data_IF_079743087818
#
_entry.id   IF_079743087818
#
_cell.length_a   1.000
_cell.length_b   1.000
_cell.length_c   1.000
_cell.angle_alpha   90.00
_cell.angle_beta   90.00
_cell.angle_gamma   90.00
#
_symmetry.space_group_name_H-M   'P 1'
#
loop_
_entity.id
_entity.type
_entity.pdbx_description
1 polymer ?
#
# COMPACT_ATOMS: atom_id res chain seq x y z
N UNK A 1 -10.86 -11.35 15.28
CA UNK A 1 -12.50 -10.32 14.23
C UNK A 1 -12.83 -9.34 14.90
N UNK A 2 -12.69 -7.77 15.02
CA UNK A 2 -13.57 -7.14 15.95
C UNK A 2 -13.97 -5.97 14.90
N UNK A 3 -14.85 -6.30 13.70
CA UNK A 3 -15.05 -5.68 13.19
C UNK A 3 -16.84 -4.98 13.05
N UNK A 4 -17.43 -3.43 12.58
CA UNK A 4 -18.26 -3.08 12.69
C UNK A 4 -18.62 -3.27 14.48
N UNK A 5 -17.65 -2.65 15.35
CA UNK A 5 -18.15 -2.79 16.65
C UNK A 5 -18.28 -1.09 17.31
N UNK A 6 -17.77 -0.18 16.74
CA UNK A 6 -18.11 0.92 16.81
C UNK A 6 -16.93 1.90 18.01
N UNK A 7 -15.63 0.77 17.59
CA UNK A 7 -14.34 0.72 18.22
C UNK A 7 -13.69 1.79 18.63
N UNK A 8 -13.52 2.90 19.50
CA UNK A 8 -12.51 4.26 19.49
C UNK A 8 -10.99 3.67 19.81
N UNK A 9 -11.07 2.84 20.35
CA UNK A 9 -9.73 1.86 20.51
C UNK A 9 -9.73 0.72 20.75
N UNK A 10 -8.39 0.06 20.29
CA UNK A 10 -7.95 -1.50 20.76
C UNK A 10 -6.54 -1.72 20.80
N UNK A 11 -6.32 -2.59 22.51
CA UNK A 11 -5.70 -2.43 22.52
C UNK A 11 -5.19 -4.07 22.64
N UNK A 12 -3.93 -4.81 21.59
CA UNK A 12 -3.89 -5.96 21.03
C UNK A 12 -1.91 -6.27 21.69
N UNK A 13 -1.18 -5.15 22.51
CA UNK A 13 -0.04 -5.46 22.33
C UNK A 13 0.55 -6.51 23.56
N UNK A 14 -0.66 -7.12 24.18
CA UNK A 14 -0.30 -7.97 25.06
C UNK A 14 -0.55 -9.93 24.17
N UNK A 15 -0.92 -9.61 23.07
CA UNK A 15 -1.30 -10.53 22.17
C UNK A 15 0.28 -11.22 20.90
N UNK A 16 0.59 -11.69 21.88
CA UNK A 16 1.54 -11.97 21.21
C UNK A 16 1.74 -13.54 19.75
N UNK A 17 0.50 -14.07 19.90
CA UNK A 17 0.75 -15.27 19.43
C UNK A 17 -0.64 -14.71 18.33
N UNK A 18 -0.75 -13.33 17.52
CA UNK A 18 -1.72 -13.17 16.70
C UNK A 18 -1.30 -12.84 15.59
N UNK A 19 -2.03 -13.68 14.97
CA UNK A 19 -1.26 -13.74 13.39
C UNK A 19 -2.14 -13.46 12.25
N UNK A 20 -3.18 -13.04 12.63
CA UNK A 20 -4.39 -12.20 11.81
C UNK A 20 -5.23 -11.08 12.72
N UNK A 21 -5.20 -9.64 12.18
CA UNK A 21 -5.93 -8.77 12.73
C UNK A 21 -6.88 -7.94 11.67
N UNK A 22 -8.22 -7.83 11.81
CA UNK A 22 -8.97 -7.79 10.99
C UNK A 22 -10.06 -6.55 12.15
N UNK A 23 -10.19 -5.75 11.39
CA UNK A 23 -10.71 -4.47 12.26
C UNK A 23 -11.23 -3.11 11.20
N UNK A 24 -12.77 -3.50 10.75
CA UNK A 24 -13.40 -2.80 9.64
C UNK A 24 -14.87 -1.89 9.94
N UNK A 25 -14.65 -0.77 9.94
CA UNK A 25 -15.78 0.24 10.21
C UNK A 25 -15.89 0.52 11.86
N UNK A 26 -14.75 0.72 12.45
CA UNK A 26 -14.26 1.39 13.71
C UNK A 26 -14.28 2.59 13.94
N UNK A 27 -13.76 3.16 14.92
CA UNK A 27 -13.45 4.42 15.05
C UNK A 27 -11.81 4.49 15.72
N UNK A 28 -11.17 3.57 15.65
CA UNK A 28 -9.95 3.51 15.81
C UNK A 28 -9.41 4.58 15.04
N UNK A 29 -8.58 5.23 15.85
CA UNK A 29 -7.46 6.38 14.88
C UNK A 29 -5.79 6.20 15.16
N UNK A 30 -5.50 5.31 16.15
CA UNK A 30 -4.12 4.58 16.45
C UNK A 30 -4.19 3.61 16.98
N UNK A 31 -3.26 2.75 16.63
CA UNK A 31 -3.07 1.21 16.99
C UNK A 31 -1.47 0.79 17.78
N UNK A 32 -1.45 0.46 18.42
CA UNK A 32 -0.32 -0.16 18.58
C UNK A 32 -0.20 -1.58 18.45
N UNK A 33 0.85 -2.36 17.31
CA UNK A 33 1.00 -3.23 16.65
C UNK A 33 2.50 -3.96 17.17
N UNK A 34 2.99 -3.17 17.92
CA UNK A 34 4.52 -3.37 18.59
C UNK A 34 5.64 -4.72 19.24
N UNK A 35 3.58 -5.39 19.81
CA UNK A 35 3.90 -6.26 20.49
C UNK A 35 3.20 -7.72 19.58
N UNK A 36 2.54 -7.47 18.60
CA UNK A 36 2.37 -8.55 17.61
C UNK A 36 3.51 -8.83 16.87
N UNK A 37 4.51 -9.70 17.00
CA UNK A 37 5.83 -9.98 15.56
C UNK A 37 5.10 -11.09 15.21
N UNK A 38 4.17 -11.94 15.19
CA UNK A 38 3.48 -13.11 14.69
C UNK A 38 2.60 -12.61 13.40
N UNK A 39 1.92 -11.07 13.49
CA UNK A 39 1.39 -10.65 12.37
C UNK A 39 1.69 -10.95 11.22
N UNK A 40 0.35 -11.97 10.32
CA UNK A 40 0.81 -12.04 8.70
C UNK A 40 -0.10 -11.46 7.96
N UNK A 41 -1.53 -10.89 8.76
CA UNK A 41 -2.00 -9.97 7.67
C UNK A 41 -2.34 -8.96 9.08
N UNK A 42 -2.62 -7.95 8.46
CA UNK A 42 -3.54 -6.39 9.08
C UNK A 42 -4.81 -6.28 7.76
N UNK A 43 -5.85 -6.24 8.37
CA UNK A 43 -7.04 -5.60 7.62
C UNK A 43 -7.82 -4.82 8.26
N UNK A 44 -7.70 -2.93 7.99
CA UNK A 44 -7.83 -2.47 8.89
C UNK A 44 -8.92 -1.52 7.60
N UNK A 45 -9.92 -1.06 7.82
CA UNK A 45 -10.76 -0.86 6.31
C UNK A 45 -11.87 0.00 7.41
N UNK A 46 -12.19 1.62 6.79
CA UNK A 46 -13.11 2.09 6.86
C UNK A 46 -13.09 2.92 8.63
N UNK A 47 -11.55 2.87 8.29
CA UNK A 47 -11.59 3.70 9.84
C UNK A 47 -10.54 4.72 9.95
N UNK A 48 -10.95 5.57 10.92
CA UNK A 48 -10.12 6.88 10.94
C UNK A 48 -8.92 7.01 11.48
N UNK A 49 -8.27 6.02 10.95
CA UNK A 49 -6.60 5.53 11.19
C UNK A 49 -5.34 6.48 10.99
N UNK A 50 -4.67 6.78 11.10
CA UNK A 50 -4.27 8.34 10.89
C UNK A 50 -2.38 7.87 10.89
N UNK A 51 -2.33 6.81 11.37
CA UNK A 51 -0.69 6.68 11.64
C UNK A 51 -0.53 4.70 11.53
N UNK A 52 0.15 4.05 10.92
CA UNK A 52 0.53 2.98 11.56
C UNK A 52 1.98 2.50 11.12
N UNK A 53 2.33 2.04 12.11
CA UNK A 53 4.23 1.55 12.05
C UNK A 53 4.12 -0.07 12.24
N UNK A 54 4.91 -0.41 11.32
CA UNK A 54 4.95 -2.49 11.26
C UNK A 54 6.13 -2.57 11.20
N UNK A 55 7.02 -1.73 11.74
CA UNK A 55 8.58 -1.69 11.93
C UNK A 55 8.82 -3.20 13.20
N UNK A 56 7.93 -4.16 13.62
CA UNK A 56 8.10 -4.59 14.72
C UNK A 56 7.35 -6.11 13.99
N UNK A 57 6.86 -6.16 12.81
CA UNK A 57 5.77 -6.91 12.37
C UNK A 57 6.41 -7.48 11.08
N UNK A 58 7.77 -8.37 11.09
CA UNK A 58 8.38 -8.57 10.13
C UNK A 58 7.81 -9.51 9.11
N UNK A 59 6.65 -10.37 8.99
CA UNK A 59 6.25 -11.62 8.82
C UNK A 59 5.00 -11.16 8.40
N UNK A 60 4.49 -9.60 7.86
CA UNK A 60 3.17 -9.14 7.39
C UNK A 60 3.18 -9.88 5.56
N UNK A 61 2.50 -10.60 5.81
CA UNK A 61 2.76 -10.72 4.06
C UNK A 61 1.76 -10.14 3.08
N UNK A 62 0.33 -10.15 3.71
CA UNK A 62 -0.80 -9.29 3.51
C UNK A 62 -1.34 -7.85 4.30
N UNK A 63 -1.57 -6.69 3.44
CA UNK A 63 -1.80 -5.53 4.48
C UNK A 63 -2.44 -4.68 3.63
N UNK A 64 -3.84 -4.70 4.02
CA UNK A 64 -5.15 -4.08 3.34
C UNK A 64 -5.53 -2.91 4.26
N UNK A 65 -5.47 -1.27 3.94
CA UNK A 65 -5.73 -0.53 5.23
C UNK A 65 -6.43 0.61 4.22
N UNK A 66 -7.39 -0.20 3.76
CA UNK A 66 -8.39 1.01 2.60
C UNK A 66 -8.95 2.12 3.77
N UNK A 67 -9.39 3.01 2.86
CA UNK A 67 -10.70 4.04 3.28
C UNK A 67 -10.16 4.49 4.80
N UNK A 68 -9.21 5.14 4.99
CA UNK A 68 -8.48 5.38 6.26
C UNK A 68 -7.98 7.00 6.09
N UNK A 69 -7.50 7.34 7.25
CA UNK A 69 -6.74 9.25 7.40
C UNK A 69 -5.24 9.11 7.50
N UNK A 70 -4.68 8.08 6.61
CA UNK A 70 -3.39 7.72 7.08
C UNK A 70 -2.40 8.90 6.44
N UNK A 71 -1.25 9.83 7.90
CA UNK A 71 -0.56 10.43 7.34
C UNK A 71 0.90 9.78 6.86
N UNK A 72 0.96 8.92 7.83
CA UNK A 72 2.13 7.68 7.53
C UNK A 72 1.63 6.77 8.08
N UNK A 73 3.33 5.71 7.18
CA UNK A 73 2.43 4.18 7.14
C UNK A 73 4.20 3.73 6.72
N UNK A 74 4.63 3.40 7.93
CA UNK A 74 6.11 2.87 8.31
C UNK A 74 6.36 0.95 8.10
N UNK A 75 6.83 0.74 6.80
CA UNK A 75 7.05 -0.78 5.90
C UNK A 75 8.57 -0.72 6.21
N UNK A 76 8.93 -0.47 7.69
CA UNK A 76 10.50 -0.69 7.98
C UNK A 76 11.06 -2.23 7.65
N UNK A 77 11.50 -2.76 6.28
CA UNK A 77 11.83 -4.36 6.78
C UNK A 77 10.92 -5.41 6.24
N UNK A 78 9.91 -4.98 5.41
CA UNK A 78 8.60 -5.98 5.22
C UNK A 78 9.28 -7.10 3.99
N UNK A 79 10.02 -7.41 4.29
CA UNK A 79 10.14 -8.65 3.63
C UNK A 79 9.50 -9.95 3.12
N UNK A 80 8.65 -9.71 3.95
CA UNK A 80 7.84 -10.60 3.61
C UNK A 80 6.28 -10.21 2.91
N UNK A 81 6.61 -8.84 2.29
CA UNK A 81 4.95 -8.11 2.01
C UNK A 81 4.92 -8.42 0.69
N UNK A 82 3.61 -9.33 0.02
CA UNK A 82 3.66 -9.33 -1.27
C UNK A 82 2.21 -8.81 -1.68
N UNK A 83 1.16 -8.43 -0.58
CA UNK A 83 -0.02 -7.64 -1.38
C UNK A 83 -0.12 -6.11 -0.21
N UNK A 84 -0.07 -5.35 -0.62
CA UNK A 84 -0.45 -4.14 -0.24
C UNK A 84 -1.65 -3.10 -0.89
N UNK A 85 -2.69 -2.62 -0.11
CA UNK A 85 -3.50 -2.21 -0.07
C UNK A 85 -3.45 -1.05 0.68
N UNK A 86 -3.37 0.09 -0.07
CA UNK A 86 -3.66 1.01 0.48
C UNK A 86 -4.66 2.15 0.42
N UNK A 87 -5.40 1.84 -0.78
CA UNK A 87 -6.38 3.19 -1.40
C UNK A 87 -7.32 3.96 -0.66
N UNK A 88 -7.53 4.92 -0.89
CA UNK A 88 -8.26 6.03 -0.56
C UNK A 88 -7.86 6.19 1.07
N UNK A 89 -6.25 7.00 0.92
CA UNK A 89 -5.85 7.47 2.05
C UNK A 89 -5.31 8.44 1.37
N UNK A 90 -6.72 9.39 1.58
CA UNK A 90 -6.30 11.07 1.30
C UNK A 90 -5.11 11.88 1.61
N UNK A 91 -4.45 11.44 2.63
CA UNK A 91 -3.45 12.13 3.85
C UNK A 91 -1.86 11.62 3.22
N UNK A 92 -1.78 10.74 2.93
CA UNK A 92 -0.55 10.20 2.77
C UNK A 92 0.02 10.38 1.72
N UNK A 93 1.25 10.96 2.00
CA UNK A 93 2.17 11.60 1.01
C UNK A 93 3.44 10.99 0.29
N UNK A 94 3.76 10.01 1.41
CA UNK A 94 4.54 9.13 0.78
C UNK A 94 4.92 7.51 1.46
N UNK A 95 5.42 6.93 0.51
CA UNK A 95 5.28 5.23 0.42
C UNK A 95 6.66 4.40 -0.02
N UNK A 96 7.26 4.28 1.07
CA UNK A 96 8.70 3.68 0.80
C UNK A 96 8.66 2.19 0.47
N UNK A 97 8.70 1.74 -0.35
CA UNK A 97 8.58 -0.05 -0.87
C UNK A 97 10.00 -0.38 -0.90
N UNK A 98 10.88 0.00 -0.58
CA UNK A 98 11.94 -0.38 -1.02
C UNK A 98 12.75 -2.03 -0.05
N UNK A 99 11.76 -1.69 1.36
CA UNK A 99 12.24 -2.81 1.75
C UNK A 99 10.80 -3.82 1.54
N UNK A 100 10.19 -4.12 0.75
CA UNK A 100 9.58 -4.95 0.32
C UNK A 100 9.77 -5.91 -1.03
N UNK A 101 11.14 -6.40 -0.87
CA UNK A 101 11.32 -6.79 -2.22
C UNK A 101 10.28 -8.17 -2.92
N UNK A 102 9.69 -8.42 -2.01
CA UNK A 102 8.38 -9.67 -2.70
C UNK A 102 7.62 -9.18 -3.10
N UNK A 103 7.06 -7.67 -2.90
CA UNK A 103 5.82 -7.54 -3.47
C UNK A 103 5.13 -7.46 -4.73
N UNK A 104 4.09 -8.03 -4.87
CA UNK A 104 3.53 -9.05 -6.41
C UNK A 104 2.49 -7.78 -7.01
N UNK A 105 1.55 -7.45 -5.33
CA UNK A 105 0.52 -6.74 -5.48
C UNK A 105 0.69 -5.05 -5.01
N UNK A 106 0.50 -4.32 -5.42
CA UNK A 106 0.20 -2.48 -4.94
C UNK A 106 -1.04 -2.18 -5.87
N UNK A 107 -1.74 -2.11 -4.39
CA UNK A 107 -2.86 -0.77 -5.20
C UNK A 107 -3.02 0.32 -3.94
N UNK A 108 -2.25 1.59 -4.14
CA UNK A 108 -2.02 2.61 -3.68
C UNK A 108 -2.64 3.66 -4.44
N UNK A 109 -4.26 3.61 -5.01
CA UNK A 109 -5.01 4.65 -5.55
C UNK A 109 -5.52 5.36 -4.63
N UNK A 110 -5.97 6.62 -5.03
CA UNK A 110 -6.64 8.15 -4.26
C UNK A 110 -5.82 8.20 -2.58
N UNK A 111 -4.32 8.31 -2.77
CA UNK A 111 -3.27 8.62 -1.98
C UNK A 111 -2.97 10.04 -2.41
N UNK A 112 -1.84 10.68 -1.92
CA UNK A 112 -1.44 11.98 -2.23
C UNK A 112 0.13 11.75 -2.55
N UNK A 113 0.30 10.35 -2.62
CA UNK A 113 1.93 10.10 -3.21
C UNK A 113 2.18 10.93 -4.39
N UNK A 114 3.19 11.35 -4.79
CA UNK A 114 3.44 11.70 -5.90
C UNK A 114 4.83 10.88 -6.46
N UNK A 115 5.57 10.29 -6.02
CA UNK A 115 6.46 9.89 -6.15
C UNK A 115 6.60 8.36 -5.99
N UNK A 116 6.62 7.25 -6.89
CA UNK A 116 7.09 5.77 -7.00
C UNK A 116 8.28 5.60 -6.91
N UNK A 117 9.41 5.17 -6.15
CA UNK A 117 10.45 4.24 -6.71
C UNK A 117 10.36 2.67 -6.29
N UNK A 118 9.65 2.14 -7.14
CA UNK A 118 9.88 0.40 -7.62
C UNK A 118 10.61 -0.03 -8.12
N UNK A 119 11.81 0.35 -8.53
CA UNK A 119 13.06 -0.26 -8.91
C UNK A 119 13.68 -1.29 -8.22
N UNK A 120 13.44 -1.81 -6.58
CA UNK A 120 13.61 -2.97 -5.97
C UNK A 120 12.08 -4.20 -5.88
N UNK A 121 11.33 -3.28 -6.48
CA UNK A 121 9.85 -4.48 -6.51
C UNK A 121 9.96 -5.78 -7.45
N UNK A 122 10.96 -6.16 -7.77
CA UNK A 122 11.13 -6.72 -9.31
C UNK A 122 9.93 -8.03 -9.39
N UNK A 123 9.05 -8.52 -8.03
CA UNK A 123 8.14 -9.46 -7.84
C UNK A 123 6.85 -9.18 -8.56
N UNK A 124 6.73 -7.67 -8.37
CA UNK A 124 5.26 -6.31 -8.92
C UNK A 124 4.99 -7.18 -10.27
N UNK A 125 3.71 -7.78 -10.06
CA UNK A 125 2.63 -7.96 -10.87
C UNK A 125 0.89 -7.21 -11.37
N UNK A 126 0.91 -6.69 -10.27
CA UNK A 126 0.08 -5.71 -10.52
C UNK A 126 0.37 -4.33 -9.73
N UNK A 127 -0.10 -3.08 -10.32
CA UNK A 127 0.34 -1.76 -9.74
C UNK A 127 -0.76 -1.05 -10.34
N UNK A 128 -1.82 -0.52 -9.45
CA UNK A 128 -2.65 0.65 -9.63
C UNK A 128 -2.27 2.10 -8.97
N UNK A 129 -2.10 3.09 -8.87
CA UNK A 129 -2.11 3.98 -8.70
C UNK A 129 -2.24 5.61 -9.57
N UNK A 130 -2.23 6.75 -8.52
CA UNK A 130 -3.41 7.64 -9.35
C UNK A 130 -4.70 7.98 -8.84
N UNK A 131 -5.50 8.94 -9.20
CA UNK A 131 -6.35 9.08 -8.51
C UNK A 131 -6.45 9.81 -7.52
N UNK A 132 -5.18 10.66 -7.50
CA UNK A 132 -4.89 11.73 -6.61
C UNK A 132 -4.20 12.98 -7.48
N UNK A 133 -2.67 13.42 -6.19
CA UNK A 133 -1.64 13.97 -6.95
C UNK A 133 -1.62 13.73 -8.35
N UNK A 134 -0.45 14.59 -9.11
CA UNK A 134 -0.09 14.35 -10.34
C UNK A 134 1.24 13.83 -9.97
N UNK A 135 1.26 12.41 -10.75
CA UNK A 135 3.16 11.72 -9.90
C UNK A 135 3.93 12.29 -10.86
N UNK A 136 4.68 12.54 -9.90
CA UNK A 136 6.07 13.38 -10.41
C UNK A 136 7.44 12.34 -10.85
N UNK A 137 7.42 10.95 -10.09
CA UNK A 137 8.43 10.39 -10.20
C UNK A 137 7.37 9.47 -10.03
N UNK A 138 7.66 7.95 -11.77
CA UNK A 138 7.40 7.02 -11.76
C UNK A 138 8.60 5.68 -12.32
N UNK A 139 9.62 5.06 -11.31
CA UNK A 139 10.44 4.17 -11.50
C UNK A 139 10.07 2.89 -11.45
N UNK A 140 9.84 2.19 -12.69
CA UNK A 140 9.66 0.78 -12.83
C UNK A 140 10.90 0.04 -12.82
N UNK A 141 10.71 -1.38 -11.91
CA UNK A 141 11.68 -2.19 -11.70
C UNK A 141 12.45 -2.97 -13.57
N UNK A 142 13.35 -2.92 -13.41
CA UNK A 142 14.16 -3.59 -14.93
C UNK A 142 13.99 -4.66 -14.99
N UNK A 143 13.33 -5.70 -16.07
CA UNK A 143 12.76 -6.78 -15.86
C UNK A 143 11.97 -7.36 -15.05
N UNK A 144 10.92 -6.90 -14.47
CA UNK A 144 9.74 -6.46 -13.86
C UNK A 144 8.97 -7.63 -14.54
N UNK A 145 7.68 -8.21 -13.80
CA UNK A 145 6.47 -9.37 -13.95
C UNK A 145 5.35 -8.16 -14.33
N UNK A 146 5.70 -7.28 -13.89
CA UNK A 146 4.03 -6.36 -14.30
C UNK A 146 3.22 -6.46 -15.76
N UNK A 147 2.33 -7.43 -15.28
CA UNK A 147 1.30 -7.52 -16.39
C UNK A 147 -0.01 -6.76 -16.45
N UNK A 148 0.20 -6.17 -15.24
CA UNK A 148 -1.28 -4.98 -15.12
C UNK A 148 -0.94 -3.72 -14.67
N UNK A 149 -0.96 -2.19 -15.35
CA UNK A 149 -0.58 -1.53 -14.78
C UNK A 149 -1.68 -0.39 -14.68
N UNK A 150 -2.09 0.05 -14.61
CA UNK A 150 -3.10 1.10 -13.59
C UNK A 150 -3.11 2.31 -13.56
N UNK A 151 -2.99 3.40 -14.58
CA UNK A 151 -2.44 4.91 -13.67
C UNK A 151 -3.35 5.57 -14.10
N UNK A 152 -5.33 5.64 -14.06
CA UNK A 152 -5.81 6.50 -14.18
C UNK A 152 -5.47 8.03 -13.33
N UNK A 153 -6.03 8.90 -14.16
CA UNK A 153 -5.54 10.14 -13.54
C UNK A 153 -4.48 10.42 -12.91
N UNK A 154 -3.44 10.06 -13.31
CA UNK A 154 -1.55 9.69 -12.62
C UNK A 154 -0.86 11.22 -12.91
N UNK A 155 -1.53 12.15 -14.10
CA UNK A 155 -0.99 13.26 -14.45
C UNK A 155 0.36 13.05 -15.06
N UNK A 156 0.61 11.74 -15.49
CA UNK A 156 2.20 11.84 -15.88
C UNK A 156 2.39 12.34 -17.20
N UNK A 157 3.44 13.16 -17.98
CA UNK A 157 4.18 13.37 -18.79
C UNK A 157 4.44 12.36 -19.76
N UNK A 158 5.12 11.62 -19.27
CA UNK A 158 5.84 10.52 -20.33
C UNK A 158 5.70 9.25 -19.11
N UNK A 159 5.61 8.23 -20.23
CA UNK A 159 6.04 6.64 -19.49
C UNK A 159 6.77 5.50 -20.14
N UNK A 160 7.79 5.70 -19.71
CA UNK A 160 8.39 4.03 -20.43
C UNK A 160 8.32 2.98 -19.98
N UNK A 161 7.89 2.07 -21.10
CA UNK A 161 7.41 0.77 -20.72
C UNK A 161 8.87 -0.17 -21.16
N UNK A 162 9.50 0.18 -21.67
CA UNK A 162 10.79 -0.38 -22.42
C UNK A 162 10.66 -1.90 -21.43
N UNK A 163 10.83 -2.06 -20.56
CA UNK A 163 11.43 -2.93 -19.30
C UNK A 163 10.08 -3.91 -19.26
N UNK A 164 9.07 -3.46 -19.25
CA UNK A 164 7.64 -4.14 -19.05
C UNK A 164 7.38 -4.62 -20.31
N UNK A 165 7.83 -6.34 -20.38
CA UNK A 165 7.96 -6.95 -21.24
C UNK A 165 6.49 -8.26 -21.41
N UNK A 166 5.71 -8.20 -19.95
CA UNK A 166 4.87 -8.93 -19.57
C UNK A 166 3.26 -8.55 -20.14
N UNK A 167 3.70 -6.69 -19.81
CA UNK A 167 2.17 -6.31 -19.60
C UNK A 167 0.81 -6.18 -20.36
N UNK A 168 0.04 -7.02 -20.13
CA UNK A 168 -1.41 -7.73 -20.82
C UNK A 168 -2.44 -6.28 -20.22
N UNK A 169 -2.33 -5.87 -19.64
CA UNK A 169 -3.57 -4.70 -18.94
C UNK A 169 -2.67 -3.42 -18.64
N UNK A 170 -3.10 -2.54 -19.99
CA UNK A 170 -2.66 -1.02 -19.25
C UNK A 170 -3.88 0.04 -19.53
N UNK A 171 -3.64 0.60 -18.54
CA UNK A 171 -4.91 1.75 -18.52
C UNK A 171 -4.26 3.37 -17.62
N UNK A 172 -4.29 4.09 -18.85
CA UNK A 172 -3.80 5.04 -18.25
C UNK A 172 -5.13 6.55 -18.61
N UNK A 173 -6.10 6.23 -18.32
CA UNK A 173 -7.53 7.39 -18.86
C UNK A 173 -6.78 8.17 -17.85
N UNK A 174 -7.80 9.62 -18.96
CA UNK A 174 -7.72 10.65 -18.07
C UNK A 174 -6.05 11.40 -18.13
N UNK A 175 -4.92 10.91 -18.73
CA UNK A 175 -3.73 11.51 -18.12
C UNK A 175 -3.47 12.81 -19.82
N UNK A 176 -3.85 13.98 -19.68
CA UNK A 176 -4.36 14.44 -20.58
C UNK A 176 -2.99 15.57 -21.14
N UNK A 177 -1.65 14.87 -20.53
CA UNK A 177 -0.33 15.47 -20.84
C UNK A 177 0.12 14.24 -20.71
N UNK A 178 -0.15 12.85 -20.99
CA UNK A 178 1.03 11.93 -21.48
C UNK A 178 1.07 12.32 -23.15
N UNK A 179 1.98 12.29 -23.83
CA UNK A 179 2.94 12.01 -24.92
C UNK A 179 3.95 11.15 -24.85
#
# INVERSE_FOLDING_TARGET
>A
ECSYNGLTSLDVTKMSTLTHLTSRKNFVKKIDLSGNPNLKMVYIQDSPLEALDLSNNPKIDSLIITNNKLENLILSSQSALEVLICTTNAKLKELNLTGCPKLRYLDAMQTMVTEYDLSKNKELSYVAIGLGRPITLLKLPADNKIDTLLLPMAGLKTLDLSQTKNLSVLATDNNFTLS
#
